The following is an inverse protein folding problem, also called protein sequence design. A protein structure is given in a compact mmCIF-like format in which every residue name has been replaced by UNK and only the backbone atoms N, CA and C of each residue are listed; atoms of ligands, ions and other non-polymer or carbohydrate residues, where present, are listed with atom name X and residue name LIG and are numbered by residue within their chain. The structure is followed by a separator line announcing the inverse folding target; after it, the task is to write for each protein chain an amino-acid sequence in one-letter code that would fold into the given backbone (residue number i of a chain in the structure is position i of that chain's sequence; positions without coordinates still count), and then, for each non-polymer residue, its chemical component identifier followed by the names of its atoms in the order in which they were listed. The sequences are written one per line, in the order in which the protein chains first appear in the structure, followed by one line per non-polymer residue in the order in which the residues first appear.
data_IF_391249415841
#
_entry.id   IF_391249415841
#
_cell.length_a   1.000
_cell.length_b   1.000
_cell.length_c   1.000
_cell.angle_alpha   90.00
_cell.angle_beta   90.00
_cell.angle_gamma   90.00
#
_symmetry.space_group_name_H-M   'P 1'
#
loop_
_entity.id
_entity.type
_entity.pdbx_description
1 polymer ?
#
# COMPACT_ATOMS: atom_id res chain seq x y z
N UNK A 1 -2.13 17.97 -9.51
CA UNK A 1 -2.14 16.79 -11.23
C UNK A 1 -2.63 15.47 -10.45
N UNK A 2 -3.78 14.54 -10.25
CA UNK A 2 -4.44 14.04 -10.45
C UNK A 2 -3.85 12.61 -11.31
N UNK A 3 -3.60 11.98 -9.84
CA UNK A 3 -2.66 10.36 -10.90
C UNK A 3 -3.64 9.10 -10.60
N UNK A 4 -4.09 8.96 -11.59
CA UNK A 4 -5.17 8.04 -11.90
C UNK A 4 -5.24 6.74 -11.36
N UNK A 5 -4.12 6.72 -11.25
CA UNK A 5 -3.95 5.19 -10.33
C UNK A 5 -2.90 5.03 -9.05
N UNK A 6 -2.99 6.30 -8.91
CA UNK A 6 -2.31 6.37 -6.82
C UNK A 6 -3.47 6.65 -6.23
N UNK A 7 -3.63 6.11 -4.90
CA UNK A 7 -5.18 6.18 -4.38
C UNK A 7 -4.39 6.07 -3.07
N UNK A 8 -4.99 7.37 -2.61
CA UNK A 8 -4.47 8.07 -1.42
C UNK A 8 -5.29 7.76 -0.30
N UNK A 9 -5.18 7.13 0.98
CA UNK A 9 -6.24 6.71 2.02
C UNK A 9 -5.82 7.57 3.26
N UNK A 10 -6.18 8.36 4.29
CA UNK A 10 -5.80 8.52 5.10
C UNK A 10 -6.71 7.78 6.68
N UNK A 11 -6.04 6.95 7.02
CA UNK A 11 -7.20 6.19 8.54
C UNK A 11 -6.94 7.03 9.37
N UNK A 12 -7.28 6.89 10.39
CA UNK A 12 -7.35 8.13 11.70
C UNK A 12 -8.00 7.46 12.84
N UNK A 13 -6.57 7.03 13.95
CA UNK A 13 -7.13 6.61 15.34
C UNK A 13 -8.30 6.66 15.94
N UNK A 14 -8.75 7.48 15.83
CA UNK A 14 -10.18 8.62 16.45
C UNK A 14 -11.49 8.70 16.46
N UNK A 15 -12.00 8.28 16.66
CA UNK A 15 -13.93 8.59 16.39
C UNK A 15 -14.60 8.46 15.19
N UNK A 16 -15.47 7.53 14.71
CA UNK A 16 -16.61 8.18 14.10
C UNK A 16 -16.17 8.40 12.21
N UNK A 17 -15.19 8.23 12.22
CA UNK A 17 -14.79 8.03 10.31
C UNK A 17 -12.86 7.17 10.12
N UNK A 18 -13.55 6.08 9.91
CA UNK A 18 -12.30 5.19 10.12
C UNK A 18 -11.21 4.75 8.57
N UNK A 19 -11.50 5.60 7.77
CA UNK A 19 -10.48 6.20 6.62
C UNK A 19 -11.08 7.17 5.94
N UNK A 20 -10.43 7.95 5.41
CA UNK A 20 -10.84 8.87 3.85
C UNK A 20 -10.09 8.87 2.86
N UNK A 21 -10.35 8.67 1.56
CA UNK A 21 -9.63 9.03 0.58
C UNK A 21 -9.25 10.36 0.30
N UNK A 22 -8.46 10.58 -0.04
CA UNK A 22 -7.81 12.50 -0.08
C UNK A 22 -7.92 12.71 -2.29
N UNK A 23 -7.80 13.52 -2.10
CA UNK A 23 -7.22 13.94 -3.54
C UNK A 23 -6.06 14.50 -4.05
N UNK A 24 -5.04 14.47 -3.04
CA UNK A 24 -3.52 15.12 -3.47
C UNK A 24 -2.85 14.69 -1.99
N UNK A 25 -1.52 14.40 -2.13
CA UNK A 25 -0.68 14.19 -0.53
C UNK A 25 -1.24 15.38 0.54
N UNK A 26 -1.49 14.88 1.68
CA UNK A 26 -1.31 16.01 2.82
C UNK A 26 -0.02 16.46 3.02
N UNK A 27 -0.03 17.83 3.74
CA UNK A 27 1.11 18.76 3.96
C UNK A 27 2.14 17.70 5.29
N UNK A 28 0.88 17.17 6.62
CA UNK A 28 1.25 16.06 7.34
C UNK A 28 0.71 14.86 7.74
N UNK A 29 1.07 13.66 8.16
CA UNK A 29 0.08 12.88 8.40
C UNK A 29 0.54 13.03 10.24
N UNK A 30 -0.53 13.23 10.88
CA UNK A 30 -0.71 13.75 12.11
C UNK A 30 -0.43 12.45 13.19
N UNK A 31 0.12 12.61 14.58
CA UNK A 31 0.56 11.23 15.46
C UNK A 31 -1.02 10.81 15.77
N UNK A 32 -1.25 9.41 15.26
CA UNK A 32 -2.38 8.95 15.81
C UNK A 32 -3.38 8.15 13.66
N UNK A 33 -2.23 8.91 12.60
CA UNK A 33 -2.71 8.55 11.12
C UNK A 33 -1.98 8.00 10.45
N UNK A 34 -2.08 7.49 9.50
CA UNK A 34 -1.43 6.58 8.73
C UNK A 34 -1.70 7.03 7.40
N UNK A 35 -1.14 7.38 6.35
CA UNK A 35 -1.27 7.17 5.03
C UNK A 35 -0.84 6.14 4.50
N UNK A 36 -2.28 5.40 3.76
CA UNK A 36 -1.48 4.28 2.53
C UNK A 36 -1.82 5.01 1.28
N UNK A 37 -0.41 4.93 0.72
CA UNK A 37 -0.75 5.19 -0.91
C UNK A 37 -0.57 3.78 -1.36
N UNK A 38 -1.43 3.33 -2.10
CA UNK A 38 -1.93 2.33 -3.05
C UNK A 38 -1.31 2.91 -4.72
N UNK A 39 0.03 2.00 -5.13
CA UNK A 39 0.28 2.43 -6.68
C UNK A 39 -0.15 1.60 -7.44
N UNK A 40 -1.13 1.37 -8.41
CA UNK A 40 -1.46 0.52 -9.17
C UNK A 40 -0.22 0.82 -10.54
N UNK A 41 0.64 -0.41 -11.32
CA UNK A 41 1.43 0.19 -12.36
C UNK A 41 1.80 1.22 -12.72
N UNK A 42 2.14 2.60 -11.47
CA UNK A 42 2.95 3.55 -11.57
C UNK A 42 4.07 3.12 -12.64
N UNK A 43 3.86 4.53 -13.25
CA UNK A 43 5.15 5.43 -14.20
C UNK A 43 6.44 5.59 -13.84
N UNK A 44 7.34 5.03 -14.39
CA UNK A 44 8.52 5.43 -14.16
C UNK A 44 8.77 6.93 -12.92
N UNK A 45 8.29 8.31 -13.73
CA UNK A 45 7.97 9.59 -13.35
C UNK A 45 6.96 9.05 -12.08
N UNK A 46 5.83 8.62 -11.56
CA UNK A 46 5.06 8.69 -10.33
C UNK A 46 6.12 7.98 -9.49
N UNK A 47 6.82 6.83 -9.94
CA UNK A 47 7.50 5.86 -9.02
C UNK A 47 8.71 6.70 -8.39
N UNK A 48 9.44 7.49 -9.34
CA UNK A 48 10.45 8.87 -8.66
C UNK A 48 9.93 9.09 -8.29
N UNK A 49 8.95 10.47 -8.20
CA UNK A 49 8.35 11.08 -7.41
C UNK A 49 8.17 10.49 -5.76
N UNK A 50 7.16 9.12 -5.52
CA UNK A 50 7.27 7.96 -4.32
C UNK A 50 8.29 8.10 -3.92
N UNK A 51 9.78 7.79 -4.63
CA UNK A 51 11.01 7.59 -3.91
C UNK A 51 11.71 9.45 -3.31
N UNK A 52 11.45 10.10 -4.22
CA UNK A 52 11.52 11.48 -3.68
C UNK A 52 10.79 12.15 -2.41
N UNK A 53 9.67 11.82 -2.16
CA UNK A 53 8.31 11.90 -1.51
C UNK A 53 8.73 11.47 -0.44
N UNK A 54 9.14 9.93 -0.37
CA UNK A 54 9.20 9.33 0.68
C UNK A 54 10.16 8.88 1.29
N UNK A 55 11.19 9.28 0.60
CA UNK A 55 12.85 9.08 0.70
C UNK A 55 12.66 7.18 0.48
N UNK A 56 12.55 6.91 -0.48
CA UNK A 56 12.31 5.79 -0.09
C UNK A 56 13.89 5.39 -0.87
N UNK A 57 14.46 4.44 -0.32
CA UNK A 57 15.94 3.13 -0.74
C UNK A 57 16.08 3.26 -2.32
N UNK A 58 16.96 3.41 -3.17
CA UNK A 58 17.60 3.42 -4.06
C UNK A 58 17.70 1.62 -4.41
N UNK A 59 18.42 1.07 -3.32
CA UNK A 59 18.05 -0.66 -4.16
C UNK A 59 16.47 -1.08 -4.02
N UNK A 60 15.53 -0.49 -3.35
CA UNK A 60 14.59 -0.94 -3.07
C UNK A 60 13.51 -0.27 -4.26
N UNK A 61 13.67 0.64 -4.51
CA UNK A 61 12.92 1.18 -5.94
C UNK A 61 13.62 0.19 -6.80
N UNK A 62 15.01 0.21 -7.29
CA UNK A 62 15.71 -0.96 -8.37
C UNK A 62 14.93 -1.98 -8.25
N UNK A 63 14.11 -2.50 -7.42
CA UNK A 63 13.68 -4.03 -7.33
C UNK A 63 12.18 -4.08 -8.25
N UNK A 64 11.40 -2.78 -7.54
CA UNK A 64 10.28 -2.46 -8.27
C UNK A 64 10.48 -2.30 -9.62
N UNK A 65 11.33 -1.73 -9.95
CA UNK A 65 11.32 -1.37 -11.82
C UNK A 65 11.68 -2.42 -12.55
N UNK A 66 12.95 -3.66 -12.15
CA UNK A 66 13.28 -4.99 -12.57
C UNK A 66 12.48 -6.06 -12.10
N UNK A 67 11.28 -6.18 -10.71
CA UNK A 67 11.01 -7.23 -11.06
C UNK A 67 11.28 -8.19 -10.90
N UNK A 68 10.41 -9.54 -10.66
CA UNK A 68 10.76 -10.77 -10.52
C UNK A 68 11.75 -11.00 -8.95
N UNK A 69 11.19 -10.50 -8.64
CA UNK A 69 11.87 -10.72 -6.95
C UNK A 69 11.50 -11.97 -6.16
N UNK A 70 12.37 -12.49 -5.42
CA UNK A 70 12.32 -13.24 -4.30
C UNK A 70 11.26 -12.70 -3.38
N UNK A 71 10.20 -13.29 -2.62
CA UNK A 71 9.36 -13.10 -1.15
C UNK A 71 10.98 -12.72 -0.33
N UNK A 72 10.81 -10.68 0.40
CA UNK A 72 11.85 -10.76 1.30
C UNK A 72 10.90 -10.07 2.22
N UNK A 73 12.20 -9.53 3.32
CA UNK A 73 11.66 -8.24 4.27
C UNK A 73 13.45 -7.92 4.62
N UNK A 74 13.30 -6.42 3.97
CA UNK A 74 14.44 -5.68 4.51
C UNK A 74 14.32 -4.33 4.66
N UNK A 75 15.48 -3.94 6.04
CA UNK A 75 15.16 -2.88 6.71
C UNK A 75 16.07 -1.61 5.50
N UNK A 76 15.54 -0.17 5.19
CA UNK A 76 16.60 0.48 4.74
C UNK A 76 16.27 1.71 5.52
N UNK A 77 17.05 1.97 7.09
CA UNK A 77 17.11 3.54 7.59
C UNK A 77 15.98 3.29 8.65
N UNK A 78 15.12 4.01 8.40
CA UNK A 78 13.80 3.76 8.89
C UNK A 78 12.64 3.30 7.86
N UNK A 79 12.78 3.06 7.04
CA UNK A 79 11.52 2.10 6.32
C UNK A 79 12.08 0.93 6.15
N UNK A 80 10.62 -0.08 5.89
CA UNK A 80 11.42 -1.53 5.92
C UNK A 80 10.19 -1.37 4.63
N UNK A 81 10.73 -2.54 3.85
CA UNK A 81 10.37 -2.98 2.06
C UNK A 81 10.66 -4.20 2.52
N UNK A 82 9.22 -4.79 1.86
CA UNK A 82 8.81 -6.21 1.34
C UNK A 82 8.19 -6.43 0.35
N UNK A 83 8.91 -7.53 -0.08
CA UNK A 83 8.30 -8.29 -1.26
C UNK A 83 7.33 -9.46 -0.99
N UNK A 84 6.29 -9.46 -1.07
CA UNK A 84 5.03 -10.01 -1.48
C UNK A 84 4.28 -11.00 -2.33
N UNK A 85 4.64 -12.38 -2.71
CA UNK A 85 3.81 -13.18 -4.23
C UNK A 85 2.12 -13.23 -3.29
N UNK A 86 1.39 -12.38 -4.40
CA UNK A 86 0.23 -12.64 -4.34
C UNK A 86 -0.28 -13.56 -5.44
N UNK A 87 -1.09 -15.10 -5.24
CA UNK A 87 -1.37 -15.74 -6.30
C UNK A 87 -2.80 -14.96 -7.16
N UNK A 88 -2.72 -14.52 -8.54
CA UNK A 88 -4.05 -14.00 -8.75
C UNK A 88 -4.54 -15.26 -10.18
N UNK A 89 -6.07 -14.83 -10.10
CA UNK A 89 -6.47 -15.82 -10.99
C UNK A 89 -7.07 -15.34 -11.63
N UNK A 90 -6.73 -15.24 -13.06
CA UNK A 90 -7.69 -14.52 -14.19
C UNK A 90 -7.95 -15.57 -15.60
N UNK A 91 -8.79 -15.23 -16.00
CA UNK A 91 -9.37 -16.10 -17.26
C UNK A 91 -9.32 -17.70 -16.81
N UNK A 92 -8.98 -18.29 -16.10
CA UNK A 92 -8.88 -19.96 -15.47
C UNK A 92 -6.93 -20.49 -15.10
N UNK A 93 -6.68 -18.82 -15.39
CA UNK A 93 -5.25 -19.19 -15.48
C UNK A 93 -4.50 -18.38 -14.00
N UNK A 94 -3.65 -18.83 -13.39
CA UNK A 94 -3.30 -18.66 -12.18
C UNK A 94 -2.18 -17.69 -12.26
N UNK A 95 -1.44 -16.70 -12.06
CA UNK A 95 -0.28 -16.06 -11.94
C UNK A 95 0.02 -15.65 -10.37
N UNK A 96 1.74 -15.52 -10.85
CA UNK A 96 2.04 -14.25 -9.07
C UNK A 96 2.55 -13.34 -9.35
N UNK A 97 1.70 -12.27 -8.73
CA UNK A 97 1.91 -11.48 -8.79
C UNK A 97 2.67 -10.41 -7.18
N UNK A 98 3.53 -9.67 -7.82
CA UNK A 98 4.56 -8.91 -6.93
C UNK A 98 4.05 -7.44 -5.94
N UNK A 99 3.61 -7.76 -4.89
CA UNK A 99 3.21 -7.16 -4.29
C UNK A 99 4.36 -6.23 -3.23
N UNK A 100 4.71 -5.02 -4.24
CA UNK A 100 5.98 -4.34 -3.43
C UNK A 100 5.45 -3.40 -2.45
N UNK A 101 5.64 -3.83 -1.26
CA UNK A 101 5.35 -2.83 -0.01
C UNK A 101 6.81 -2.13 1.06
N UNK A 102 6.31 -0.92 0.70
CA UNK A 102 7.37 0.14 1.55
C UNK A 102 6.25 0.18 2.61
N UNK A 103 6.95 0.45 4.41
CA UNK A 103 5.72 1.33 5.45
C UNK A 103 7.23 1.94 6.30
N UNK A 104 6.77 2.79 6.93
CA UNK A 104 7.20 3.56 8.00
C UNK A 104 6.27 3.42 9.16
N UNK A 105 6.15 3.95 10.41
CA UNK A 105 5.41 4.65 11.50
C UNK A 105 4.55 5.26 11.49
N UNK A 106 3.96 6.06 9.80
CA UNK A 106 3.28 7.07 9.84
C UNK A 106 2.35 7.00 7.89
N UNK A 107 2.72 5.77 7.51
CA UNK A 107 2.83 5.40 6.47
C UNK A 107 3.12 3.66 5.55
N UNK A 108 1.92 3.33 4.52
CA UNK A 108 2.14 2.28 4.20
C UNK A 108 2.23 2.73 2.29
N UNK A 109 3.23 2.11 1.91
CA UNK A 109 3.38 2.45 -0.06
C UNK A 109 2.78 0.69 -0.70
N UNK A 110 1.91 1.00 -1.22
CA UNK A 110 1.87 -0.43 -1.94
C UNK A 110 1.43 -0.10 -3.38
N UNK A 111 2.84 -1.05 -4.01
CA UNK A 111 2.94 -0.71 -5.39
C UNK A 111 2.41 -2.34 -6.07
N UNK A 112 1.88 -2.31 -6.90
CA UNK A 112 1.78 -3.37 -8.03
C UNK A 112 1.22 -3.40 -9.54
N UNK A 113 1.79 -4.61 -10.14
CA UNK A 113 1.63 -4.43 -11.63
C UNK A 113 0.52 -4.46 -12.53
N UNK A 114 -0.76 -4.93 -11.54
CA UNK A 114 -2.16 -5.30 -12.38
C UNK A 114 -3.02 -5.16 -11.17
N UNK A 115 -4.52 -4.64 -11.61
CA UNK A 115 -5.68 -4.14 -10.40
C UNK A 115 -5.77 -5.70 -9.18
N UNK A 116 -5.72 -5.32 -8.55
CA UNK A 116 -5.40 -6.21 -7.32
C UNK A 116 -6.66 -6.09 -6.48
N UNK A 117 -7.67 -7.87 -6.40
CA UNK A 117 -8.49 -8.01 -5.78
C UNK A 117 -8.56 -7.86 -4.21
N UNK A 118 -7.28 -8.10 -4.10
CA UNK A 118 -6.47 -8.27 -2.36
C UNK A 118 -6.48 -6.78 -1.73
N UNK A 119 -5.99 -5.69 -2.78
CA UNK A 119 -6.32 -4.35 -2.18
C UNK A 119 -7.36 -3.86 -2.23
N UNK A 120 -8.39 -3.96 -3.12
CA UNK A 120 -9.56 -3.33 -2.79
C UNK A 120 -10.08 -4.08 -1.74
N UNK A 121 -10.07 -5.30 -1.44
CA UNK A 121 -10.65 -6.07 -0.16
C UNK A 121 -10.22 -5.25 0.97
N UNK A 122 -8.68 -5.27 1.14
CA UNK A 122 -8.51 -4.16 2.57
C UNK A 122 -9.16 -2.97 2.25
N UNK A 123 -9.11 -2.04 0.99
CA UNK A 123 -9.41 -1.00 0.68
C UNK A 123 -10.77 -0.58 1.42
N UNK A 124 -11.92 -1.50 0.72
CA UNK A 124 -12.95 -1.44 1.49
C UNK A 124 -13.35 -1.89 2.44
N UNK A 125 -12.49 -2.69 3.48
CA UNK A 125 -12.84 -3.43 4.80
C UNK A 125 -12.36 -2.02 5.76
N UNK A 126 -11.02 -1.21 5.37
CA UNK A 126 -11.19 -0.06 6.29
C UNK A 126 -11.79 1.17 5.90
N UNK A 127 -12.78 0.56 4.81
CA UNK A 127 -13.27 2.35 5.07
C UNK A 127 -14.73 2.15 5.47
N UNK A 128 -15.36 0.74 5.38
CA UNK A 128 -16.35 -0.02 5.96
C UNK A 128 -15.81 -0.31 7.53
N UNK A 129 -14.84 -0.53 8.38
CA UNK A 129 -14.63 -0.68 9.92
C UNK A 129 -13.83 -0.08 10.45
N UNK A 130 -12.88 0.90 9.80
CA UNK A 130 -11.59 1.72 10.14
C UNK A 130 -10.88 0.40 10.23
N UNK A 131 -10.27 1.02 11.17
CA UNK A 131 -8.72 0.09 11.60
C UNK A 131 -9.39 -1.33 12.72
N UNK A 132 -10.17 -1.38 13.20
CA UNK A 132 -10.94 -1.88 14.10
C UNK A 132 -10.43 -3.47 14.04
N UNK A 133 -10.16 -4.14 12.97
CA UNK A 133 -9.55 -5.46 12.99
C UNK A 133 -8.34 -6.12 13.28
N UNK A 134 -7.87 -4.69 14.13
CA UNK A 134 -6.38 -5.05 15.04
C UNK A 134 -6.92 -4.69 16.07
N UNK A 135 -8.17 -4.35 16.95
CA UNK A 135 -8.53 -4.84 17.77
C UNK A 135 -8.35 -6.85 18.04
N UNK A 136 -8.80 -6.85 19.40
CA UNK A 136 -8.67 -8.00 20.05
C UNK A 136 -10.29 -9.14 19.43
N UNK A 137 -10.92 -8.56 18.49
CA UNK A 137 -12.31 -9.02 18.05
C UNK A 137 -11.81 -9.92 16.44
N UNK A 138 -12.27 -10.85 16.41
CA UNK A 138 -12.11 -11.67 15.22
C UNK A 138 -12.66 -11.09 14.18
N UNK A 139 -12.48 -10.97 12.84
CA UNK A 139 -13.43 -10.36 11.11
C UNK A 139 -14.54 -11.73 11.62
N UNK A 140 -15.87 -10.96 11.55
CA UNK A 140 -17.03 -11.71 10.97
C UNK A 140 -16.85 -12.52 9.74
N UNK A 141 -16.04 -12.48 8.43
CA UNK A 141 -15.81 -12.38 7.37
C UNK A 141 -14.45 -13.88 7.57
N UNK A 142 -13.82 -14.50 8.62
CA UNK A 142 -13.34 -15.25 8.58
C UNK A 142 -13.99 -16.68 9.29
N UNK A 143 -15.25 -16.66 9.75
CA UNK A 143 -16.18 -17.35 9.75
C UNK A 143 -17.08 -17.99 8.46
#
# INVERSE_FOLDING_TARGET
MLWPLISLMLLKSNGDAGAETLNGFPEEVKQGELLWVDAESPTEQELADLKQRFALDDYAVEDVVHKNQRPKLEEYGKSVFAVIHVPVVKNRKSEIVELFMFFQKNWIITIHSVESELIHAVDSRIMTRGLSPLATTPSPDLL
#
